data_IF_292383097694
#
_entry.id   IF_292383097694
#
_cell.length_a   1.000
_cell.length_b   1.000
_cell.length_c   1.000
_cell.angle_alpha   90.00
_cell.angle_beta   90.00
_cell.angle_gamma   90.00
#
_symmetry.space_group_name_H-M   'P 1'
#
loop_
_entity.id
_entity.type
_entity.pdbx_description
1 polymer ?
#
# COMPACT_ATOMS: atom_id res chain seq x y z
N UNK A 1 -13.74 -89.36 24.83
CA UNK A 1 -14.61 -89.05 26.07
C UNK A 1 -13.98 -87.93 27.01
N UNK A 2 -14.72 -86.42 27.34
CA UNK A 2 -14.24 -85.11 27.86
C UNK A 2 -13.39 -84.14 26.97
N UNK A 3 -14.56 -83.29 26.03
CA UNK A 3 -14.50 -81.80 25.62
C UNK A 3 -13.88 -81.38 27.05
N UNK A 4 -13.52 -79.77 26.45
CA UNK A 4 -13.05 -79.33 27.98
C UNK A 4 -13.57 -77.63 27.06
N UNK A 5 -15.11 -77.15 27.19
CA UNK A 5 -15.55 -75.94 26.80
C UNK A 5 -14.69 -75.26 27.85
N UNK A 6 -14.03 -74.07 27.42
CA UNK A 6 -13.63 -73.25 28.16
C UNK A 6 -13.93 -71.06 27.78
N UNK A 7 -15.11 -71.19 27.99
CA UNK A 7 -16.12 -69.76 27.72
C UNK A 7 -15.22 -68.80 28.40
N UNK A 8 -14.92 -68.39 28.16
CA UNK A 8 -14.16 -67.01 29.22
C UNK A 8 -14.67 -65.55 28.64
N UNK A 9 -15.38 -64.88 29.30
CA UNK A 9 -16.07 -63.17 28.77
C UNK A 9 -15.50 -62.69 28.44
N UNK A 10 -14.97 -62.51 26.78
CA UNK A 10 -14.33 -61.25 26.28
C UNK A 10 -14.74 -60.11 26.31
N UNK A 11 -14.04 -59.54 27.29
CA UNK A 11 -14.43 -58.00 27.83
C UNK A 11 -13.88 -57.41 26.55
N UNK A 12 -15.43 -56.42 26.04
CA UNK A 12 -15.37 -55.43 25.05
C UNK A 12 -14.77 -54.13 25.60
N UNK A 13 -13.81 -53.56 25.47
CA UNK A 13 -13.19 -52.48 25.42
C UNK A 13 -14.05 -51.22 24.68
N UNK A 14 -15.04 -50.56 24.91
CA UNK A 14 -16.11 -50.07 24.44
C UNK A 14 -15.04 -48.52 24.51
N UNK A 15 -14.84 -48.53 23.25
CA UNK A 15 -13.77 -47.33 22.47
C UNK A 15 -14.65 -45.75 22.68
N UNK A 16 -13.89 -45.22 23.67
CA UNK A 16 -14.66 -44.04 23.96
C UNK A 16 -14.70 -42.74 22.82
N UNK A 17 -15.09 -42.66 21.35
CA UNK A 17 -14.89 -41.74 20.60
C UNK A 17 -15.26 -40.13 21.23
N UNK A 18 -14.32 -39.53 21.47
CA UNK A 18 -13.88 -38.29 21.57
C UNK A 18 -14.36 -37.55 20.43
N UNK A 19 -15.82 -37.18 20.21
CA UNK A 19 -16.23 -36.34 19.25
C UNK A 19 -15.42 -34.78 19.33
N UNK A 20 -14.81 -34.22 18.14
CA UNK A 20 -14.28 -33.26 18.20
C UNK A 20 -14.77 -32.81 17.71
N UNK A 21 -15.63 -31.80 17.85
CA UNK A 21 -16.48 -30.61 17.27
C UNK A 21 -15.81 -29.66 17.09
N UNK A 22 -14.76 -29.59 15.58
CA UNK A 22 -14.47 -28.47 14.76
C UNK A 22 -15.39 -27.62 15.39
N UNK A 23 -15.26 -26.42 16.32
CA UNK A 23 -15.43 -25.35 16.28
C UNK A 23 -14.94 -24.25 15.37
N UNK A 24 -15.75 -24.08 14.38
CA UNK A 24 -15.72 -23.21 13.16
C UNK A 24 -15.33 -21.44 13.54
N UNK A 25 -14.22 -21.10 14.15
CA UNK A 25 -14.49 -20.07 14.60
C UNK A 25 -13.97 -19.08 13.38
N UNK A 26 -14.83 -17.86 13.16
CA UNK A 26 -14.35 -17.18 11.54
C UNK A 26 -12.85 -16.87 11.91
N UNK A 27 -12.14 -17.06 11.11
CA UNK A 27 -10.67 -17.19 10.66
C UNK A 27 -10.91 -15.73 10.57
N UNK A 28 -9.85 -14.90 10.78
CA UNK A 28 -9.76 -13.51 10.51
C UNK A 28 -8.60 -14.01 9.19
N UNK A 29 -9.40 -14.40 8.00
CA UNK A 29 -8.81 -14.44 6.72
C UNK A 29 -7.53 -13.42 6.49
N UNK A 30 -6.22 -13.74 6.55
CA UNK A 30 -5.20 -12.91 5.96
C UNK A 30 -5.62 -12.30 4.48
N UNK A 31 -5.43 -10.87 4.74
CA UNK A 31 -5.34 -10.45 2.76
C UNK A 31 -4.65 -11.11 2.41
N UNK A 32 -5.08 -11.54 0.70
CA UNK A 32 -5.03 -11.65 -0.21
C UNK A 32 -3.38 -11.30 -0.42
N UNK A 33 -2.35 -11.80 -0.67
CA UNK A 33 -0.90 -11.10 -0.82
C UNK A 33 -1.00 -10.55 -2.21
N UNK A 34 -0.05 -9.75 -2.62
CA UNK A 34 0.20 -8.76 -3.92
C UNK A 34 1.17 -8.98 -4.62
N UNK A 35 1.61 -8.77 -6.06
CA UNK A 35 2.50 -8.79 -6.71
C UNK A 35 3.25 -7.56 -6.40
N UNK A 36 4.55 -7.76 -5.65
CA UNK A 36 5.26 -6.47 -5.32
C UNK A 36 5.60 -5.89 -6.59
N UNK A 37 5.79 -6.01 -7.86
CA UNK A 37 5.81 -5.51 -8.97
C UNK A 37 4.87 -4.93 -9.33
N UNK A 38 3.71 -4.92 -8.88
CA UNK A 38 2.39 -3.92 -9.25
C UNK A 38 2.79 -2.98 -8.37
N UNK A 39 3.25 -2.76 -7.40
CA UNK A 39 3.25 -0.97 -6.57
C UNK A 39 4.29 -0.58 -7.27
N UNK A 40 5.44 -0.77 -7.37
CA UNK A 40 6.64 -0.57 -8.40
C UNK A 40 6.02 -0.37 -9.14
N UNK A 41 5.54 -0.72 -10.27
CA UNK A 41 5.35 -0.29 -11.74
C UNK A 41 4.57 1.11 -11.52
N UNK A 42 3.65 1.08 -10.16
CA UNK A 42 2.39 1.94 -10.49
C UNK A 42 3.96 3.46 -9.65
N UNK A 43 4.69 3.47 -8.90
CA UNK A 43 5.60 4.27 -8.47
C UNK A 43 6.52 4.39 -9.48
N UNK A 44 6.91 4.08 -10.52
CA UNK A 44 7.54 4.62 -11.43
C UNK A 44 7.10 5.57 -12.40
N UNK A 45 5.65 5.33 -12.83
CA UNK A 45 4.37 6.36 -13.39
C UNK A 45 4.79 7.55 -12.47
N UNK A 46 3.93 7.22 -11.49
CA UNK A 46 4.23 8.09 -10.40
C UNK A 46 5.41 9.41 -10.06
N UNK A 47 6.18 8.68 -10.32
CA UNK A 47 7.63 9.48 -10.21
C UNK A 47 7.62 10.35 -11.08
N UNK A 48 7.91 9.51 -12.72
CA UNK A 48 8.21 10.41 -13.64
C UNK A 48 6.59 11.73 -13.54
N UNK A 49 5.40 11.89 -13.09
CA UNK A 49 4.61 12.48 -12.35
C UNK A 49 4.87 13.43 -11.95
N UNK A 50 5.47 13.47 -10.59
CA UNK A 50 6.10 13.75 -9.77
C UNK A 50 7.43 14.72 -10.21
N UNK A 51 8.15 14.24 -10.92
CA UNK A 51 9.08 15.00 -11.04
C UNK A 51 8.83 16.13 -12.13
N UNK A 52 8.26 15.77 -13.26
CA UNK A 52 7.31 16.82 -14.06
C UNK A 52 6.84 17.89 -13.39
N UNK A 53 5.63 17.46 -11.95
CA UNK A 53 4.98 18.46 -11.76
C UNK A 53 6.89 19.52 -10.25
N UNK A 54 7.45 18.56 -10.24
CA UNK A 54 8.63 19.29 -9.47
C UNK A 54 9.59 20.47 -10.42
N UNK A 55 9.73 20.01 -11.69
CA UNK A 55 10.00 20.99 -12.69
C UNK A 55 9.38 21.89 -12.43
N UNK A 56 7.96 21.89 -13.14
CA UNK A 56 6.97 22.95 -13.14
C UNK A 56 6.76 23.72 -12.04
N UNK A 57 6.89 23.11 -11.10
CA UNK A 57 6.60 23.84 -9.49
C UNK A 57 7.66 24.82 -9.29
N UNK A 58 8.89 24.41 -9.81
CA UNK A 58 10.38 25.29 -10.42
C UNK A 58 10.46 26.10 -11.19
N UNK A 59 9.66 26.22 -11.84
CA UNK A 59 9.81 27.48 -12.95
C UNK A 59 8.47 27.93 -13.03
N UNK A 60 7.55 27.67 -11.93
CA UNK A 60 6.00 28.01 -11.88
C UNK A 60 5.81 29.56 -10.96
N UNK A 61 4.87 30.02 -10.24
CA UNK A 61 4.29 30.58 -9.81
C UNK A 61 4.79 30.76 -8.18
N UNK A 62 5.31 29.15 -7.98
CA UNK A 62 5.53 29.15 -6.69
C UNK A 62 7.18 29.14 -6.08
N UNK A 63 8.09 29.27 -6.99
CA UNK A 63 8.87 29.78 -6.78
C UNK A 63 9.06 31.62 -6.89
N UNK A 64 8.13 32.33 -7.53
CA UNK A 64 7.97 33.94 -7.95
C UNK A 64 8.02 34.29 -6.89
N UNK A 65 9.06 35.74 -7.03
CA UNK A 65 9.18 36.85 -5.82
C UNK A 65 7.71 37.68 -6.00
N UNK A 66 7.03 37.74 -6.88
CA UNK A 66 5.64 39.08 -6.82
C UNK A 66 4.65 38.44 -6.49
N UNK A 67 4.17 39.23 -5.86
CA UNK A 67 2.54 38.87 -5.00
C UNK A 67 1.91 38.13 -6.45
N UNK A 68 1.34 37.30 -6.11
CA UNK A 68 0.93 35.97 -6.92
C UNK A 68 -0.92 36.00 -6.10
N UNK A 69 -1.76 36.18 -7.02
CA UNK A 69 -3.44 35.76 -6.40
C UNK A 69 -3.62 34.57 -6.30
N UNK A 70 -4.85 34.05 -5.26
CA UNK A 70 -5.06 32.82 -5.16
C UNK A 70 -5.18 32.25 -6.56
N UNK A 71 -6.15 32.98 -7.13
CA UNK A 71 -6.71 31.92 -8.95
C UNK A 71 -5.66 32.41 -9.89
N UNK A 72 -4.69 32.96 -9.50
CA UNK A 72 -3.54 32.42 -10.60
C UNK A 72 -2.62 31.16 -9.58
N UNK A 73 -2.37 31.31 -8.62
CA UNK A 73 -1.98 30.12 -8.12
C UNK A 73 -2.67 28.62 -8.43
N UNK A 74 -3.77 28.74 -8.21
CA UNK A 74 -4.57 27.53 -8.72
C UNK A 74 -4.57 26.94 -10.11
N UNK A 75 -4.52 27.88 -10.90
CA UNK A 75 -4.18 27.50 -12.62
C UNK A 75 -3.08 27.77 -12.78
N UNK A 76 -2.28 27.58 -12.45
CA UNK A 76 -0.21 26.88 -12.29
C UNK A 76 -0.54 25.87 -12.88
N UNK A 77 0.72 25.24 -13.58
CA UNK A 77 0.26 23.73 -14.54
C UNK A 77 0.94 22.69 -13.35
N UNK A 78 1.33 23.23 -12.70
CA UNK A 78 2.36 22.23 -11.61
C UNK A 78 1.24 21.88 -10.48
N UNK A 79 0.76 22.80 -9.69
CA UNK A 79 -0.95 22.97 -9.21
C UNK A 79 -1.83 21.85 -10.10
N UNK A 80 -1.76 21.89 -10.70
CA UNK A 80 -2.95 21.12 -11.70
C UNK A 80 -2.45 19.54 -12.23
N UNK A 81 -0.79 19.44 -11.96
CA UNK A 81 -0.76 18.52 -12.26
C UNK A 81 -0.44 17.32 -10.78
N UNK A 82 -0.32 18.41 -10.03
CA UNK A 82 -0.07 18.10 -8.49
C UNK A 82 -1.19 17.10 -7.93
N UNK A 83 -2.28 18.28 -8.67
CA UNK A 83 -3.91 17.77 -7.55
C UNK A 83 -4.19 16.40 -8.42
N UNK A 84 -4.02 16.65 -9.83
CA UNK A 84 -4.21 14.95 -10.45
C UNK A 84 -3.77 13.67 -9.65
N UNK A 85 -2.57 14.65 -8.88
CA UNK A 85 -1.27 12.78 -8.86
C UNK A 85 -1.98 12.84 -7.47
N UNK A 86 -2.11 13.80 -6.52
CA UNK A 86 -2.90 14.19 -5.40
C UNK A 86 -4.16 12.78 -5.90
N UNK A 87 -5.09 13.41 -6.56
CA UNK A 87 -6.52 12.79 -6.65
C UNK A 87 -6.02 11.06 -6.77
N UNK A 88 -4.80 10.65 -7.40
CA UNK A 88 -4.22 9.54 -7.83
C UNK A 88 -4.25 8.42 -6.26
N UNK A 89 -3.21 9.38 -5.38
CA UNK A 89 -3.19 8.74 -4.43
C UNK A 89 -4.04 8.32 -3.89
N UNK A 90 -5.44 9.38 -3.80
CA UNK A 90 -6.60 9.24 -3.67
C UNK A 90 -7.15 7.87 -3.45
N UNK A 91 -7.23 7.74 -5.00
CA UNK A 91 -7.67 6.18 -5.60
C UNK A 91 -7.01 5.29 -5.72
N UNK A 92 -5.63 5.24 -5.37
CA UNK A 92 -4.35 4.46 -4.56
C UNK A 92 -5.16 3.51 -3.18
N UNK A 93 -5.49 4.38 -2.71
CA UNK A 93 -5.72 3.95 -1.20
C UNK A 93 -7.33 3.49 -1.07
N UNK A 94 -8.13 4.47 -0.99
CA UNK A 94 -9.71 4.06 -1.38
C UNK A 94 -10.21 3.01 -2.12
N UNK A 95 -9.54 2.98 -3.56
CA UNK A 95 -10.22 2.23 -4.22
C UNK A 95 -8.52 1.43 -5.20
N UNK A 96 -8.14 0.42 -4.54
CA UNK A 96 -7.05 -0.18 -5.14
C UNK A 96 -7.00 -1.03 -6.50
N UNK A 97 -8.15 -2.23 -6.30
CA UNK A 97 -8.68 -2.83 -7.03
C UNK A 97 -8.81 -2.20 -8.32
N UNK A 98 -9.45 -0.82 -8.70
CA UNK A 98 -9.50 0.15 -9.84
C UNK A 98 -8.47 1.01 -9.99
N UNK A 99 -7.59 1.47 -9.34
CA UNK A 99 -6.65 2.76 -9.24
C UNK A 99 -5.81 2.16 -10.44
N UNK A 100 -5.20 3.25 -11.81
CA UNK A 100 -5.85 2.84 -12.66
C UNK A 100 -4.16 2.40 -13.09
N UNK A 101 -2.96 2.78 -12.23
CA UNK A 101 -1.32 1.99 -12.42
C UNK A 101 -1.74 0.69 -12.62
N UNK A 102 -2.56 0.30 -11.45
CA UNK A 102 -2.35 -1.27 -10.67
C UNK A 102 -3.19 -1.94 -11.92
N UNK A 103 -4.81 -1.51 -12.23
CA UNK A 103 -5.49 -1.94 -13.71
C UNK A 103 -4.35 -2.58 -14.54
N UNK A 104 -3.35 -1.31 -15.27
CA UNK A 104 -2.49 -1.11 -16.13
C UNK A 104 -1.64 -2.18 -16.07
N UNK A 105 -1.38 -2.55 -15.08
CA UNK A 105 -0.28 -3.17 -14.87
C UNK A 105 -1.12 -4.91 -14.69
N UNK A 106 -2.00 -4.90 -14.12
CA UNK A 106 -2.77 -6.21 -14.12
C UNK A 106 -2.91 -6.78 -15.61
N UNK A 107 -3.77 -5.87 -16.03
CA UNK A 107 -4.16 -5.72 -17.66
C UNK A 107 -3.00 -6.82 -18.86
N UNK A 108 -2.07 -5.61 -18.86
CA UNK A 108 -0.99 -5.39 -19.62
C UNK A 108 0.03 -5.88 -19.68
N UNK A 109 0.74 -5.66 -18.00
CA UNK A 109 2.15 -6.17 -18.06
C UNK A 109 2.11 -7.47 -17.45
N UNK A 110 1.25 -7.97 -16.02
CA UNK A 110 1.29 -9.07 -15.73
C UNK A 110 1.54 -10.27 -16.10
N UNK A 111 -0.01 -10.38 -17.31
CA UNK A 111 0.39 -11.98 -18.39
C UNK A 111 1.31 -12.06 -19.05
N UNK A 112 2.42 -10.86 -19.33
CA UNK A 112 3.30 -11.23 -20.16
C UNK A 112 4.94 -11.69 -19.08
N UNK A 113 4.34 -11.62 -17.75
CA UNK A 113 5.92 -11.81 -16.98
C UNK A 113 5.45 -13.20 -16.07
N UNK A 114 6.48 -14.23 -15.82
CA UNK A 114 6.33 -15.42 -15.02
C UNK A 114 5.23 -15.09 -13.77
N UNK A 115 4.56 -15.94 -12.83
CA UNK A 115 4.45 -15.96 -11.79
C UNK A 115 5.31 -15.26 -10.62
N UNK A 116 4.91 -14.19 -9.93
CA UNK A 116 5.32 -13.64 -8.66
C UNK A 116 6.50 -14.85 -7.78
N UNK A 117 7.34 -14.64 -7.01
CA UNK A 117 7.95 -15.64 -6.73
C UNK A 117 7.50 -15.25 -5.15
N UNK A 118 7.28 -14.21 -4.71
CA UNK A 118 6.88 -13.88 -3.34
C UNK A 118 5.91 -13.22 -3.54
N UNK A 119 4.76 -12.72 -2.70
CA UNK A 119 3.46 -11.95 -2.31
C UNK A 119 3.76 -11.22 -0.69
N UNK A 120 3.33 -9.83 -1.25
CA UNK A 120 3.70 -8.86 -0.62
C UNK A 120 2.08 -8.90 -0.01
N UNK A 121 2.50 -8.36 1.58
CA UNK A 121 1.18 -7.62 2.10
C UNK A 121 0.40 -6.28 1.59
N UNK A 122 -0.71 -6.46 1.15
CA UNK A 122 -1.24 -4.88 0.82
C UNK A 122 -1.02 -3.92 1.46
N UNK A 123 -1.06 -4.13 2.74
CA UNK A 123 -1.45 -3.11 4.21
C UNK A 123 -0.30 -2.04 3.52
N UNK A 124 0.49 -1.93 3.96
CA UNK A 124 1.82 -1.29 3.56
C UNK A 124 1.93 -0.17 2.64
N UNK A 125 1.70 -0.75 1.35
CA UNK A 125 1.71 0.20 0.29
C UNK A 125 0.59 1.10 0.15
N UNK A 126 -0.84 0.64 0.92
CA UNK A 126 -1.78 1.55 0.64
C UNK A 126 -1.25 2.51 2.06
N UNK A 127 -1.02 2.57 3.34
CA UNK A 127 -0.60 3.04 4.12
C UNK A 127 0.14 4.10 3.26
N UNK A 128 1.68 3.67 2.77
CA UNK A 128 2.39 4.67 1.63
C UNK A 128 1.51 5.52 0.91
N UNK A 129 0.73 5.21 0.71
CA UNK A 129 -0.37 6.55 -0.93
C UNK A 129 -0.74 7.44 0.48
N UNK A 130 -1.73 6.97 1.71
CA UNK A 130 -2.01 7.86 2.38
C UNK A 130 -1.07 8.87 2.85
N UNK A 131 0.35 8.50 2.83
CA UNK A 131 1.45 9.56 3.81
C UNK A 131 1.69 10.14 2.00
N UNK A 132 1.61 9.99 1.00
CA UNK A 132 1.88 10.41 -0.19
C UNK A 132 0.57 11.57 -0.56
N UNK A 133 -0.57 11.40 -0.63
CA UNK A 133 -1.38 12.11 -0.40
C UNK A 133 -1.52 13.46 0.65
N UNK A 134 -0.98 13.46 1.98
CA UNK A 134 -0.83 14.18 3.08
C UNK A 134 0.08 14.87 2.56
N UNK A 135 1.23 14.76 2.52
CA UNK A 135 2.69 15.09 1.56
C UNK A 135 2.11 16.37 0.73
N UNK A 136 1.50 16.07 -0.44
CA UNK A 136 0.81 16.34 -1.63
C UNK A 136 0.11 17.64 -1.67
N UNK A 137 -0.73 17.05 -0.61
CA UNK A 137 -2.26 18.05 -0.24
C UNK A 137 -1.65 19.01 0.82
N UNK A 138 -0.61 18.98 1.66
CA UNK A 138 0.03 20.06 2.73
C UNK A 138 0.85 20.83 1.61
N UNK A 139 1.75 20.36 0.22
CA UNK A 139 1.99 21.36 -0.54
C UNK A 139 1.15 22.15 -1.64
N UNK A 140 -0.22 21.56 -2.03
CA UNK A 140 -1.31 22.23 -2.39
C UNK A 140 -2.14 23.39 -1.59
N UNK A 141 -2.07 22.99 -0.48
CA UNK A 141 -2.49 24.10 0.52
C UNK A 141 -1.84 24.86 0.86
N UNK A 142 -0.41 25.03 1.30
CA UNK A 142 0.58 25.58 1.44
C UNK A 142 0.89 26.84 0.48
N UNK A 143 1.01 26.27 -1.13
CA UNK A 143 0.81 26.95 -2.32
C UNK A 143 -0.17 27.95 -2.74
N UNK A 144 -1.50 27.41 -2.44
CA UNK A 144 -2.66 28.40 -2.56
C UNK A 144 -2.40 29.54 -1.44
N UNK A 145 -2.20 29.26 0.02
CA UNK A 145 -1.83 30.31 0.86
C UNK A 145 -0.74 31.39 0.83
N UNK A 146 -0.11 31.13 -0.53
CA UNK A 146 0.83 31.94 -0.99
C UNK A 146 2.13 31.71 -0.29
N UNK A 147 2.83 30.50 0.49
CA UNK A 147 4.12 29.65 0.57
C UNK A 147 4.83 29.71 -0.01
N UNK A 148 5.73 30.62 -0.24
CA UNK A 148 7.14 30.03 -1.83
C UNK A 148 8.11 28.79 -1.12
N UNK A 149 8.33 28.44 -2.18
CA UNK A 149 8.56 26.76 -2.35
C UNK A 149 7.81 25.61 -1.70
N UNK A 150 6.60 26.23 -1.54
CA UNK A 150 5.66 24.71 -0.61
C UNK A 150 5.66 23.42 -1.75
N UNK A 151 5.26 23.61 -2.55
CA UNK A 151 4.47 22.95 -4.15
C UNK A 151 6.12 22.27 -4.55
N UNK A 152 6.99 22.89 -4.94
CA UNK A 152 8.61 22.35 -5.04
C UNK A 152 8.94 21.24 -4.20
N UNK A 153 9.10 21.96 -2.99
CA UNK A 153 9.58 21.07 -1.79
C UNK A 153 8.86 19.35 -1.35
N UNK A 154 7.32 19.86 -1.63
CA UNK A 154 6.37 18.97 -1.41
C UNK A 154 6.46 17.86 -2.79
N UNK A 155 6.52 18.09 -3.54
CA UNK A 155 6.77 17.51 -4.77
C UNK A 155 8.00 16.52 -5.01
N UNK A 156 8.99 17.23 -4.72
CA UNK A 156 10.41 16.70 -4.81
C UNK A 156 10.86 15.36 -3.29
N UNK A 157 9.97 15.72 -2.59
CA UNK A 157 9.94 14.44 -1.32
C UNK A 157 9.16 13.83 -1.70
N UNK A 158 8.17 13.75 -2.21
CA UNK A 158 7.23 12.60 -3.03
C UNK A 158 7.96 12.07 -3.63
N UNK A 159 8.54 12.98 -5.10
CA UNK A 159 9.58 12.18 -6.34
C UNK A 159 10.37 11.54 -5.57
N UNK A 160 11.35 11.45 -4.43
CA UNK A 160 11.80 10.77 -3.44
C UNK A 160 11.51 9.60 -3.25
N UNK A 161 10.62 9.92 -2.74
CA UNK A 161 9.76 8.37 -1.91
C UNK A 161 9.51 7.42 -3.15
N UNK A 162 8.91 8.00 -4.01
CA UNK A 162 8.17 7.23 -5.11
C UNK A 162 9.52 6.89 -6.20
N UNK A 163 10.32 7.37 -6.32
CA UNK A 163 11.71 6.79 -7.16
C UNK A 163 12.48 5.93 -6.49
N UNK A 164 12.82 6.12 -5.23
CA UNK A 164 13.56 5.03 -3.85
C UNK A 164 12.35 3.38 -4.41
N UNK A 165 11.03 3.67 -4.40
CA UNK A 165 10.31 2.32 -4.70
C UNK A 165 10.27 1.63 -6.21
N UNK A 166 10.36 2.94 -7.03
CA UNK A 166 10.17 2.12 -8.14
C UNK A 166 12.03 2.03 -8.53
N UNK A 167 12.99 2.52 -8.32
CA UNK A 167 14.33 1.96 -8.53
C UNK A 167 14.99 0.83 -7.69
N UNK A 168 14.88 0.60 -6.88
CA UNK A 168 15.52 0.07 -5.70
C UNK A 168 14.39 -0.68 -4.89
N UNK A 169 13.36 -0.88 -4.83
CA UNK A 169 11.77 -1.23 -4.45
C UNK A 169 11.97 -1.14 -3.32
N UNK A 170 12.51 -0.16 -2.58
CA UNK A 170 11.99 0.73 -0.91
C UNK A 170 11.34 1.27 -1.03
N UNK A 171 10.07 1.24 -0.48
CA UNK A 171 8.78 1.80 0.08
C UNK A 171 9.35 2.84 1.23
N UNK A 172 9.39 3.95 1.82
CA UNK A 172 9.76 4.71 2.90
C UNK A 172 8.25 4.24 3.45
N UNK A 173 7.46 4.29 3.31
CA UNK A 173 5.95 4.46 3.73
C UNK A 173 6.28 2.70 4.48
N UNK A 174 6.34 1.48 3.75
CA UNK A 174 6.45 0.32 4.42
C UNK A 174 7.40 0.38 5.91
N UNK A 175 8.42 0.79 5.46
CA UNK A 175 9.53 1.09 6.47
C UNK A 175 8.80 1.96 7.92
N UNK A 176 8.14 3.26 7.39
CA UNK A 176 7.43 3.35 8.07
C UNK A 176 6.54 3.22 8.79
N UNK A 177 5.31 2.38 8.18
CA UNK A 177 4.26 1.53 8.83
C UNK A 177 5.29 0.32 9.85
N UNK A 178 6.14 -0.47 9.50
CA UNK A 178 6.46 -1.68 10.13
C UNK A 178 7.29 -1.13 11.44
N UNK A 179 7.60 0.37 11.49
CA UNK A 179 8.50 1.22 12.24
C UNK A 179 7.22 1.31 13.53
N UNK A 180 6.66 2.01 12.86
CA UNK A 180 4.96 2.78 13.78
C UNK A 180 4.47 1.47 14.13
N UNK A 181 4.34 0.25 13.87
CA UNK A 181 3.87 -1.14 14.40
C UNK A 181 4.77 -1.84 15.67
N UNK A 182 6.05 -1.25 15.26
CA UNK A 182 7.11 -1.92 16.13
C UNK A 182 6.76 -1.38 17.67
N UNK A 183 6.53 0.11 16.96
CA UNK A 183 6.80 1.35 19.13
C UNK A 183 5.59 1.18 18.96
N UNK A 184 4.58 0.46 18.75
CA UNK A 184 3.45 0.19 19.44
C UNK A 184 2.47 1.68 19.40
N UNK A 185 2.48 2.12 18.33
CA UNK A 185 1.82 2.79 17.91
C UNK A 185 -0.05 2.75 17.15
N UNK A 186 0.06 1.59 16.55
CA UNK A 186 -0.91 0.60 16.38
C UNK A 186 -0.47 -0.82 16.16
N UNK A 187 -1.75 -1.78 16.24
CA UNK A 187 -1.63 -2.99 16.25
C UNK A 187 -2.15 -3.46 14.57
N UNK A 188 -1.42 -4.14 14.05
CA UNK A 188 -1.63 -4.53 12.31
C UNK A 188 -2.91 -5.55 12.73
N UNK A 189 -4.29 -5.40 12.06
CA UNK A 189 -5.23 -7.28 12.38
C UNK A 189 -4.52 -8.06 11.88
N UNK A 190 -4.20 -9.30 12.66
CA UNK A 190 -4.05 -10.20 11.70
C UNK A 190 -2.02 -10.48 11.79
N UNK A 191 -1.29 -9.55 12.75
CA UNK A 191 -0.01 -10.01 12.93
C UNK A 191 0.95 -9.60 12.29
N UNK A 192 1.63 -8.93 12.41
CA UNK A 192 2.45 -8.11 12.09
C UNK A 192 3.59 -9.06 10.99
N UNK A 193 3.83 -10.24 11.39
CA UNK A 193 5.14 -11.07 10.89
C UNK A 193 4.64 -12.56 11.94
N UNK A 194 4.53 -13.36 10.93
CA UNK A 194 4.13 -15.02 11.09
C UNK A 194 5.22 -15.52 11.61
N UNK A 195 5.10 -15.26 13.23
CA UNK A 195 5.69 -16.56 14.28
C UNK A 195 4.79 -17.68 14.67
#
# INVERSE_FOLDING_TARGET
MKNCDGDGPVRRHRAYRVRVTTSSAPSTARPAGIDPRGPRFAASVTAALLLVGTFLALVGSSTATTATTPGERVTDPAFLLLLVVDLLFVWGFAAPRTAPWGALYRVAIRPRLRPPVDLEDPRPPRFAQVVGFIVVTVGLVLHVAGVAWALPIAAAAAFIAAFLNAAFGLCLGCLLYLALARAGVFRPRGGLLGA
#
